data_IF_308074843225
#
_entry.id   IF_308074843225
#
_cell.length_a   1.000
_cell.length_b   1.000
_cell.length_c   1.000
_cell.angle_alpha   90.00
_cell.angle_beta   90.00
_cell.angle_gamma   90.00
#
_symmetry.space_group_name_H-M   'P 1'
#
loop_
_entity.id
_entity.type
_entity.pdbx_description
1 polymer ?
#
# COMPACT_ATOMS: atom_id res chain seq x y z
N UNK A 1 -13.43 -0.04 21.00
CA UNK A 1 -12.77 -1.10 22.28
C UNK A 1 -12.35 -2.27 21.44
N UNK A 2 -11.03 -3.01 21.86
CA UNK A 2 -10.35 -3.72 21.51
C UNK A 2 -11.97 -4.81 20.41
N UNK A 3 -10.71 -5.31 18.76
CA UNK A 3 -11.75 -5.99 18.64
C UNK A 3 -11.17 -7.57 19.09
N UNK A 4 -11.00 -7.67 20.11
CA UNK A 4 -10.17 -9.05 20.78
C UNK A 4 -10.94 -10.44 20.88
N UNK A 5 -10.75 -11.19 19.98
CA UNK A 5 -11.37 -12.16 20.85
C UNK A 5 -10.95 -13.02 22.22
N UNK A 6 -11.73 -12.82 23.04
CA UNK A 6 -11.36 -13.47 24.36
C UNK A 6 -11.09 -14.64 24.76
N UNK A 7 -12.03 -15.51 23.65
CA UNK A 7 -12.47 -16.63 24.01
C UNK A 7 -11.07 -17.27 23.48
N UNK A 8 -11.25 -17.23 21.84
CA UNK A 8 -9.26 -17.24 21.32
C UNK A 8 -8.38 -17.38 21.85
N UNK A 9 -8.11 -16.19 22.62
CA UNK A 9 -7.02 -15.59 23.33
C UNK A 9 -7.07 -16.69 24.40
N UNK A 10 -7.99 -17.31 25.04
CA UNK A 10 -7.27 -18.57 26.01
C UNK A 10 -8.15 -20.18 25.42
N UNK A 11 -7.70 -20.07 23.85
CA UNK A 11 -8.19 -21.34 23.15
C UNK A 11 -9.23 -22.20 23.63
N UNK A 12 -10.47 -21.31 23.92
CA UNK A 12 -11.63 -21.51 24.27
C UNK A 12 -12.96 -21.64 23.30
N UNK A 13 -14.13 -22.32 23.27
CA UNK A 13 -15.18 -22.15 22.02
C UNK A 13 -15.56 -21.12 22.57
N UNK A 14 -16.44 -20.54 21.66
CA UNK A 14 -17.01 -19.04 22.27
C UNK A 14 -18.47 -19.32 23.06
N UNK A 15 -18.79 -19.10 24.08
CA UNK A 15 -20.05 -19.27 25.13
C UNK A 15 -19.32 -20.44 26.18
N UNK A 16 -17.90 -20.49 26.16
CA UNK A 16 -17.30 -21.29 27.01
C UNK A 16 -17.97 -21.19 28.90
N UNK A 17 -17.88 -22.18 29.55
CA UNK A 17 -18.40 -21.45 30.99
C UNK A 17 -17.09 -20.90 31.57
N UNK A 18 -17.43 -20.67 32.30
CA UNK A 18 -16.48 -19.72 33.77
C UNK A 18 -15.66 -20.70 34.40
N UNK A 19 -15.59 -22.10 34.86
CA UNK A 19 -14.84 -23.17 34.92
C UNK A 19 -13.96 -23.45 34.06
N UNK A 20 -14.74 -23.62 32.97
CA UNK A 20 -13.52 -23.89 31.59
C UNK A 20 -12.26 -22.82 31.48
N UNK A 21 -12.89 -21.05 31.65
CA UNK A 21 -11.82 -20.19 31.67
C UNK A 21 -10.98 -20.03 32.55
N UNK A 22 -11.16 -20.57 33.81
CA UNK A 22 -10.27 -20.92 34.80
C UNK A 22 -9.13 -21.85 34.46
N UNK A 23 -10.02 -22.72 33.98
CA UNK A 23 -8.88 -24.30 33.79
C UNK A 23 -7.42 -23.73 32.26
N UNK A 24 -8.62 -23.08 31.18
CA UNK A 24 -7.67 -22.84 30.08
C UNK A 24 -6.93 -21.81 30.35
N UNK A 25 -6.84 -20.63 31.59
CA UNK A 25 -5.90 -19.70 32.16
C UNK A 25 -4.64 -20.15 32.85
N UNK A 26 -5.00 -21.29 33.92
CA UNK A 26 -4.29 -22.06 34.83
C UNK A 26 -3.58 -22.49 34.12
N UNK A 27 -4.05 -23.25 32.28
CA UNK A 27 -2.71 -24.56 31.57
C UNK A 27 -1.94 -23.01 30.80
N UNK A 28 -2.52 -22.09 29.97
CA UNK A 28 -1.73 -20.95 29.27
C UNK A 28 -0.98 -20.27 30.12
N UNK A 29 -1.78 -19.92 31.31
CA UNK A 29 -0.27 -19.45 32.27
C UNK A 29 0.68 -19.86 32.51
N UNK A 30 0.60 -21.29 32.71
CA UNK A 30 1.99 -22.09 32.96
C UNK A 30 3.13 -21.97 31.71
N UNK A 31 2.70 -21.83 30.65
CA UNK A 31 2.89 -22.21 29.24
C UNK A 31 3.66 -21.27 29.44
N UNK A 32 2.91 -20.00 29.45
CA UNK A 32 3.61 -18.62 29.17
C UNK A 32 4.18 -17.43 30.06
N UNK A 33 4.32 -18.12 31.94
CA UNK A 33 4.49 -17.47 32.58
C UNK A 33 6.27 -17.01 32.15
N UNK A 34 6.29 -15.58 32.96
CA UNK A 34 7.66 -15.01 32.60
C UNK A 34 9.18 -15.39 33.18
N UNK A 35 8.81 -15.96 34.24
CA UNK A 35 9.53 -16.56 35.39
C UNK A 35 10.05 -17.72 34.40
N UNK A 36 9.37 -18.49 33.73
CA UNK A 36 9.94 -19.79 33.27
C UNK A 36 10.46 -19.67 31.41
N UNK A 37 10.42 -18.49 31.36
CA UNK A 37 10.81 -17.75 29.67
C UNK A 37 10.21 -17.92 29.07
N UNK A 38 8.66 -17.87 29.79
CA UNK A 38 7.11 -17.28 28.36
C UNK A 38 6.99 -16.02 28.23
N UNK A 39 6.48 -15.55 27.32
CA UNK A 39 6.23 -14.49 26.30
C UNK A 39 5.31 -13.43 27.44
N UNK A 40 5.65 -12.39 27.89
CA UNK A 40 5.02 -11.60 28.80
C UNK A 40 3.76 -10.75 28.17
N UNK A 41 4.24 -10.97 27.24
CA UNK A 41 2.90 -10.18 26.07
C UNK A 41 1.44 -10.95 26.06
N UNK A 42 1.75 -12.26 25.89
CA UNK A 42 1.02 -13.18 25.87
C UNK A 42 0.74 -13.13 27.20
N UNK A 43 1.54 -13.49 28.51
CA UNK A 43 0.79 -13.89 29.51
C UNK A 43 -0.32 -12.40 30.02
N UNK A 44 -0.13 -11.12 29.58
CA UNK A 44 -1.05 -10.17 30.06
C UNK A 44 -2.19 -10.20 28.91
N UNK A 45 -2.25 -10.99 27.87
CA UNK A 45 -3.62 -11.24 27.08
C UNK A 45 -4.50 -11.68 27.56
N UNK A 46 -3.89 -13.22 27.84
CA UNK A 46 -4.47 -14.39 28.48
C UNK A 46 -4.96 -13.56 30.29
N UNK A 47 -4.34 -12.77 30.72
CA UNK A 47 -4.86 -12.36 32.17
C UNK A 47 -5.98 -11.26 31.89
N UNK A 48 -5.74 -9.98 30.66
CA UNK A 48 -7.11 -9.46 30.40
C UNK A 48 -8.34 -10.36 29.86
N UNK A 49 -7.78 -11.35 28.94
CA UNK A 49 -8.85 -12.09 28.48
C UNK A 49 -9.79 -13.08 30.16
N UNK A 50 -8.79 -13.60 30.74
CA UNK A 50 -9.55 -14.06 32.06
C UNK A 50 -10.41 -13.58 32.64
N UNK A 51 -9.86 -12.16 33.53
CA UNK A 51 -10.41 -11.51 33.76
C UNK A 51 -11.52 -10.39 33.19
N UNK A 52 -11.58 -10.31 31.88
CA UNK A 52 -12.85 -10.07 31.50
C UNK A 52 -13.80 -10.90 31.25
N UNK A 53 -13.19 -12.40 30.77
CA UNK A 53 -14.43 -13.59 31.24
C UNK A 53 -14.97 -13.72 32.25
N UNK A 54 -14.42 -13.56 33.23
CA UNK A 54 -14.80 -14.12 34.66
C UNK A 54 -15.84 -12.77 35.51
N UNK A 55 -15.55 -11.44 34.92
CA UNK A 55 -16.79 -10.77 35.21
C UNK A 55 -18.21 -11.00 34.57
N UNK A 56 -19.75 -11.61 35.88
CA UNK A 56 -20.82 -12.33 34.34
C UNK A 56 -21.33 -10.67 34.07
N UNK A 57 -21.04 -9.72 34.27
CA UNK A 57 -21.45 -8.34 33.71
C UNK A 57 -21.04 -8.32 31.99
N UNK A 58 -19.71 -8.43 32.09
CA UNK A 58 -19.15 -8.07 30.82
C UNK A 58 -18.83 -9.41 30.10
N UNK A 59 -19.21 -10.50 30.51
CA UNK A 59 -19.24 -12.00 29.79
C UNK A 59 -20.70 -12.11 29.06
N UNK A 60 -21.69 -11.54 30.05
CA UNK A 60 -22.48 -12.15 29.35
C UNK A 60 -23.27 -10.41 28.27
N UNK A 61 -22.95 -8.92 28.14
CA UNK A 61 -22.34 -8.47 27.32
C UNK A 61 -21.77 -8.77 25.87
N UNK A 62 -20.96 -9.53 25.95
CA UNK A 62 -19.61 -10.14 25.31
C UNK A 62 -20.43 -11.05 24.54
N UNK A 63 -21.58 -12.44 24.99
CA UNK A 63 -22.00 -13.72 24.67
C UNK A 63 -22.92 -12.93 24.28
N UNK A 64 -23.51 -12.37 24.21
CA UNK A 64 -24.90 -11.41 23.76
C UNK A 64 -24.32 -10.85 22.48
N UNK A 65 -23.61 -10.32 22.16
CA UNK A 65 -22.58 -10.08 20.96
C UNK A 65 -22.47 -11.17 20.27
N UNK A 66 -21.72 -11.94 20.26
CA UNK A 66 -20.91 -12.92 20.10
C UNK A 66 -22.66 -13.69 18.82
N UNK A 67 -23.61 -13.59 19.81
CA UNK A 67 -24.72 -14.43 19.69
C UNK A 67 -25.46 -13.87 18.78
N UNK A 68 -25.59 -12.23 18.72
CA UNK A 68 -26.28 -11.77 17.75
C UNK A 68 -25.61 -11.73 16.54
N UNK A 69 -23.98 -11.67 16.50
CA UNK A 69 -23.53 -12.13 15.13
C UNK A 69 -23.57 -13.02 14.22
N UNK A 70 -23.59 -14.20 15.30
CA UNK A 70 -23.73 -15.55 14.37
C UNK A 70 -24.89 -15.92 14.32
N UNK A 71 -26.38 -15.50 14.72
CA UNK A 71 -27.57 -15.39 14.04
C UNK A 71 -27.82 -14.49 13.22
N UNK A 72 -27.16 -13.08 12.74
CA UNK A 72 -27.31 -12.35 11.95
C UNK A 72 -26.71 -12.79 10.53
N UNK A 73 -25.31 -14.08 10.75
CA UNK A 73 -25.32 -14.17 9.56
C UNK A 73 -25.80 -15.68 9.40
N UNK A 74 -26.20 -16.19 10.05
CA UNK A 74 -26.88 -16.99 9.86
C UNK A 74 -28.47 -16.74 8.87
N UNK A 75 -29.30 -15.81 9.43
CA UNK A 75 -30.26 -14.67 8.59
C UNK A 75 -29.73 -14.72 7.49
N UNK A 76 -28.36 -14.02 7.14
CA UNK A 76 -27.92 -13.25 5.76
C UNK A 76 -27.69 -14.54 5.02
N UNK A 77 -26.92 -15.66 5.41
CA UNK A 77 -26.89 -16.72 4.94
C UNK A 77 -28.16 -17.55 4.05
N UNK A 78 -28.83 -17.66 5.39
CA UNK A 78 -30.23 -18.11 4.65
C UNK A 78 -30.99 -17.59 3.80
N UNK A 79 -30.75 -15.99 3.70
CA UNK A 79 -31.90 -15.35 2.71
C UNK A 79 -30.95 -15.23 1.34
N UNK A 80 -29.75 -15.47 1.44
CA UNK A 80 -28.57 -15.63 0.31
C UNK A 80 -29.18 -17.08 -0.21
N UNK A 81 -29.34 -18.29 0.10
CA UNK A 81 -29.30 -19.57 -0.08
C UNK A 81 -30.86 -19.44 -0.91
N UNK A 82 -31.77 -18.65 -0.34
CA UNK A 82 -33.14 -18.55 -0.40
C UNK A 82 -33.53 -17.53 -1.77
N UNK A 83 -32.47 -16.15 -2.36
CA UNK A 83 -32.35 -15.65 -3.22
C UNK A 83 -31.88 -16.79 -4.36
N UNK A 84 -30.83 -17.07 -3.85
CA UNK A 84 -30.27 -18.19 -4.98
C UNK A 84 -30.82 -19.17 -5.44
N UNK A 85 -32.21 -19.85 -4.98
CA UNK A 85 -32.75 -20.93 -5.17
C UNK A 85 -34.01 -20.37 -6.11
N UNK A 86 -34.65 -18.69 -5.26
CA UNK A 86 -35.57 -18.38 -6.35
C UNK A 86 -34.55 -17.38 -7.84
N UNK A 87 -33.53 -17.43 -7.59
CA UNK A 87 -32.84 -16.81 -9.01
C UNK A 87 -32.90 -18.57 -9.53
N UNK A 88 -32.83 -19.64 -9.21
CA UNK A 88 -32.99 -20.61 -9.94
C UNK A 88 -33.81 -20.55 -10.63
N UNK A 89 -35.11 -20.86 -9.63
CA UNK A 89 -36.13 -21.31 -10.02
C UNK A 89 -36.79 -20.56 -11.57
N UNK A 90 -36.56 -19.01 -11.17
CA UNK A 90 -36.72 -17.84 -12.36
C UNK A 90 -35.93 -18.34 -13.49
N UNK A 91 -34.97 -19.06 -13.70
CA UNK A 91 -34.11 -19.00 -14.28
C UNK A 91 -34.19 -20.17 -15.28
N UNK A 92 -34.66 -21.21 -14.54
CA UNK A 92 -35.86 -22.28 -15.18
C UNK A 92 -36.48 -21.99 -15.34
N UNK A 93 -37.77 -21.35 -14.94
CA UNK A 93 -39.02 -20.82 -15.67
C UNK A 93 -38.82 -20.20 -16.83
N UNK A 94 -38.19 -19.02 -16.31
CA UNK A 94 -37.40 -19.03 -18.39
C UNK A 94 -36.71 -19.70 -19.34
N UNK A 95 -36.36 -20.90 -19.01
CA UNK A 95 -35.54 -21.50 -19.69
C UNK A 95 -36.67 -22.83 -20.38
N UNK A 96 -37.71 -22.71 -19.75
CA UNK A 96 -39.22 -23.74 -20.13
C UNK A 96 -40.00 -22.96 -20.68
N UNK A 97 -40.33 -21.24 -20.47
CA UNK A 97 -41.01 -20.74 -21.18
C UNK A 97 -40.03 -20.36 -22.70
N UNK A 98 -38.62 -20.41 -22.77
CA UNK A 98 -38.01 -20.39 -23.76
C UNK A 98 -38.16 -21.25 -24.85
N UNK A 99 -38.29 -22.22 -23.95
CA UNK A 99 -38.37 -23.61 -24.41
C UNK A 99 -40.04 -24.29 -24.96
N UNK A 100 -41.11 -23.70 -24.65
CA UNK A 100 -42.23 -23.98 -25.29
C UNK A 100 -42.39 -22.60 -26.60
N UNK A 101 -42.06 -21.83 -26.42
CA UNK A 101 -42.04 -20.82 -27.34
C UNK A 101 -41.03 -21.31 -28.81
N UNK A 102 -40.23 -21.72 -28.49
CA UNK A 102 -39.14 -22.51 -29.35
C UNK A 102 -39.68 -23.66 -30.17
N UNK A 103 -40.13 -24.44 -29.39
CA UNK A 103 -41.24 -25.54 -30.26
C UNK A 103 -42.17 -25.00 -31.53
N UNK A 104 -42.50 -23.89 -31.26
CA UNK A 104 -43.35 -23.13 -31.94
C UNK A 104 -42.90 -22.00 -33.19
N UNK A 105 -41.77 -22.14 -33.12
CA UNK A 105 -41.19 -21.54 -34.37
C UNK A 105 -40.49 -22.64 -35.23
N UNK A 106 -40.33 -22.08 -36.65
CA UNK A 106 -39.64 -22.62 -37.21
C UNK A 106 -38.38 -22.74 -37.44
N UNK A 107 -37.63 -23.81 -37.25
CA UNK A 107 -35.75 -23.92 -37.17
C UNK A 107 -35.40 -22.99 -37.80
N UNK A 108 -35.57 -22.41 -39.53
CA UNK A 108 -34.53 -21.53 -39.98
C UNK A 108 -34.82 -19.93 -38.42
N UNK A 109 -36.21 -19.74 -38.44
CA UNK A 109 -35.99 -18.17 -37.25
C UNK A 109 -35.05 -18.73 -36.26
N UNK A 110 -34.94 -19.33 -36.25
CA UNK A 110 -34.18 -20.03 -34.61
C UNK A 110 -32.87 -20.10 -34.94
N UNK A 111 -31.98 -20.20 -35.96
CA UNK A 111 -31.05 -20.38 -36.61
C UNK A 111 -30.22 -18.85 -36.78
N UNK A 112 -31.51 -17.75 -37.53
CA UNK A 112 -31.24 -16.26 -37.22
C UNK A 112 -31.05 -15.77 -36.24
N UNK A 113 -31.64 -16.23 -34.73
CA UNK A 113 -32.05 -15.40 -34.04
C UNK A 113 -30.64 -15.85 -33.32
N UNK A 114 -30.10 -17.03 -32.89
CA UNK A 114 -28.88 -17.67 -32.87
C UNK A 114 -27.66 -16.65 -33.16
N UNK A 115 -27.59 -16.82 -34.40
CA UNK A 115 -26.72 -15.93 -34.96
C UNK A 115 -26.73 -14.18 -34.72
N UNK A 116 -27.49 -13.79 -34.81
CA UNK A 116 -27.84 -12.48 -34.01
C UNK A 116 -27.23 -12.33 -32.94
N UNK A 117 -27.71 -12.96 -31.45
CA UNK A 117 -27.29 -13.36 -30.16
C UNK A 117 -25.16 -13.52 -30.34
N UNK A 118 -25.36 -14.63 -30.87
CA UNK A 118 -23.35 -14.95 -30.94
C UNK A 118 -22.81 -13.44 -31.46
N UNK A 119 -23.24 -13.05 -32.68
CA UNK A 119 -22.95 -11.42 -32.94
C UNK A 119 -22.96 -10.44 -31.96
N UNK A 120 -23.58 -10.21 -31.09
CA UNK A 120 -24.10 -9.40 -30.05
C UNK A 120 -23.63 -9.93 -28.42
N UNK A 121 -22.97 -10.87 -28.59
CA UNK A 121 -21.97 -11.44 -27.59
C UNK A 121 -20.36 -11.03 -27.87
N UNK A 122 -20.00 -11.50 -28.97
CA UNK A 122 -18.93 -11.21 -29.74
C UNK A 122 -19.09 -9.75 -29.97
N UNK A 123 -19.54 -8.92 -30.37
CA UNK A 123 -19.53 -7.19 -29.97
C UNK A 123 -19.32 -7.05 -28.59
N UNK A 124 -20.28 -7.36 -27.24
CA UNK A 124 -19.63 -7.11 -26.12
C UNK A 124 -18.44 -7.68 -25.77
N UNK A 125 -18.11 -8.61 -26.16
CA UNK A 125 -16.72 -9.33 -25.50
C UNK A 125 -15.32 -8.18 -26.16
N UNK A 126 -15.92 -8.54 -27.57
CA UNK A 126 -14.57 -6.45 -28.29
C UNK A 126 -14.58 -5.70 -27.20
N UNK A 127 -16.21 -5.39 -27.11
CA UNK A 127 -16.23 -3.73 -26.27
C UNK A 127 -15.79 -4.12 -24.75
N UNK A 128 -15.94 -5.01 -24.43
CA UNK A 128 -14.96 -5.38 -22.78
C UNK A 128 -13.42 -5.68 -23.30
N UNK A 129 -12.73 -6.27 -23.89
CA UNK A 129 -11.68 -6.45 -24.33
C UNK A 129 -10.99 -5.45 -24.65
N UNK A 130 -11.27 -4.42 -25.47
CA UNK A 130 -11.27 -2.57 -25.79
C UNK A 130 -10.94 -2.32 -24.75
N UNK A 131 -12.24 -2.00 -23.99
CA UNK A 131 -12.01 -1.44 -22.12
C UNK A 131 -10.98 -1.95 -21.54
N UNK A 132 -10.61 -3.38 -21.26
CA UNK A 132 -9.55 -3.90 -21.07
C UNK A 132 -8.35 -3.47 -21.17
N UNK A 133 -8.07 -3.39 -22.69
CA UNK A 133 -6.78 -2.76 -23.05
C UNK A 133 -6.61 -1.23 -22.73
N UNK A 134 -7.21 -0.46 -23.40
CA UNK A 134 -7.43 0.61 -22.64
C UNK A 134 -7.13 0.92 -21.01
N UNK A 135 -7.66 0.01 -20.43
CA UNK A 135 -7.69 0.34 -19.08
C UNK A 135 -6.04 -0.24 -18.78
N UNK A 136 -5.82 -1.65 -19.21
CA UNK A 136 -4.10 -1.40 -19.26
C UNK A 136 -3.12 -0.35 -19.94
N UNK A 137 -3.66 -0.03 -20.54
CA UNK A 137 -2.71 1.16 -21.69
C UNK A 137 -2.49 2.51 -20.44
N UNK A 138 -3.80 2.68 -19.65
CA UNK A 138 -3.73 3.68 -19.35
C UNK A 138 -3.04 3.48 -17.68
N UNK A 139 -2.96 1.84 -16.88
CA UNK A 139 -2.11 1.88 -16.01
C UNK A 139 -1.07 1.68 -16.39
N UNK A 140 -0.25 1.11 -17.68
CA UNK A 140 0.98 1.34 -17.92
C UNK A 140 1.40 2.48 -17.99
N UNK A 141 0.83 3.62 -19.19
CA UNK A 141 1.14 4.93 -18.73
C UNK A 141 1.26 5.54 -17.38
N UNK A 142 0.58 5.04 -16.11
CA UNK A 142 0.66 5.29 -15.24
C UNK A 142 1.56 4.69 -14.23
N UNK A 143 2.32 3.38 -14.72
CA UNK A 143 3.30 3.03 -13.98
C UNK A 143 4.75 3.80 -14.40
N UNK A 144 4.83 3.94 -15.97
CA UNK A 144 5.51 4.66 -16.73
C UNK A 144 5.91 6.32 -15.86
N UNK A 145 4.60 7.20 -15.47
CA UNK A 145 4.75 8.53 -14.97
C UNK A 145 5.44 8.37 -13.66
N UNK A 146 5.21 6.94 -12.83
CA UNK A 146 5.51 6.73 -11.52
C UNK A 146 4.86 7.23 -10.06
N UNK A 147 5.06 7.68 -9.21
CA UNK A 147 4.00 8.07 -8.40
C UNK A 147 4.42 9.95 -7.95
N UNK A 148 3.46 10.85 -8.30
CA UNK A 148 3.68 12.02 -8.44
C UNK A 148 4.82 12.41 -7.56
N UNK A 149 4.49 11.84 -6.20
CA UNK A 149 6.11 12.01 -5.10
C UNK A 149 7.41 12.16 -5.48
N UNK A 150 7.69 10.95 -6.32
CA UNK A 150 8.99 10.75 -7.04
C UNK A 150 8.99 11.58 -8.31
N UNK A 151 8.38 11.97 -9.05
CA UNK A 151 8.32 13.60 -9.74
C UNK A 151 8.50 14.51 -9.42
N UNK A 152 8.58 15.07 -7.92
CA UNK A 152 8.19 16.29 -7.46
C UNK A 152 9.48 16.76 -6.76
N UNK A 153 9.89 17.64 -6.98
CA UNK A 153 11.20 18.52 -6.60
C UNK A 153 10.33 19.98 -5.39
N UNK A 154 11.47 19.99 -4.68
CA UNK A 154 11.13 20.99 -4.00
C UNK A 154 12.28 22.33 -3.79
N UNK A 155 12.01 23.36 -4.57
CA UNK A 155 13.57 24.45 -4.91
C UNK A 155 13.08 25.41 -3.43
N UNK A 156 14.17 25.81 -3.12
CA UNK A 156 14.08 26.95 -2.45
C UNK A 156 14.93 28.06 -2.48
N UNK A 157 14.80 29.50 -2.13
CA UNK A 157 15.95 30.07 -2.67
C UNK A 157 15.70 31.26 -1.48
N UNK A 158 16.95 32.22 -1.50
CA UNK A 158 17.05 33.22 -0.79
C UNK A 158 16.64 34.67 -1.15
N UNK A 159 15.30 35.48 -1.08
CA UNK A 159 14.56 36.75 -1.78
C UNK A 159 15.85 37.91 -1.16
N UNK A 160 16.48 37.95 -0.68
CA UNK A 160 17.91 38.87 -0.52
C UNK A 160 18.62 38.80 -1.81
N UNK A 161 18.67 37.54 -2.15
CA UNK A 161 20.13 37.51 -3.37
C UNK A 161 19.09 37.93 -5.00
N UNK A 162 17.91 36.99 -5.03
CA UNK A 162 17.59 36.88 -6.17
C UNK A 162 15.92 36.63 -5.60
N UNK A 163 14.80 37.31 -6.89
CA UNK A 163 14.03 36.76 -6.66
C UNK A 163 13.51 35.68 -8.09
N UNK A 164 12.96 34.75 -7.88
CA UNK A 164 12.13 33.79 -8.74
C UNK A 164 11.34 33.85 -9.32
N UNK A 165 10.46 34.19 -10.72
CA UNK A 165 9.41 33.62 -10.83
C UNK A 165 9.08 32.44 -11.56
N UNK A 166 7.77 31.75 -11.60
CA UNK A 166 7.65 30.88 -12.64
C UNK A 166 8.11 30.51 -13.57
N UNK A 167 8.35 31.14 -14.47
CA UNK A 167 9.24 30.93 -15.69
C UNK A 167 10.22 31.19 -15.47
N UNK A 168 10.78 31.82 -14.65
CA UNK A 168 12.62 31.44 -14.53
C UNK A 168 12.81 30.16 -13.59
N UNK A 169 11.46 29.74 -12.84
CA UNK A 169 11.94 28.36 -12.81
C UNK A 169 12.06 27.12 -13.75
N UNK A 170 10.78 27.42 -14.59
CA UNK A 170 10.44 26.40 -15.94
C UNK A 170 12.01 26.62 -16.51
N UNK A 171 12.55 27.60 -17.01
CA UNK A 171 13.33 27.88 -18.02
C UNK A 171 14.65 26.82 -17.21
N UNK A 172 14.89 27.34 -15.92
CA UNK A 172 16.19 26.67 -15.48
C UNK A 172 16.10 25.10 -15.56
N UNK A 173 14.57 24.74 -14.83
CA UNK A 173 14.99 23.62 -14.78
C UNK A 173 13.98 22.51 -15.73
N UNK A 174 13.82 23.35 -16.93
CA UNK A 174 13.76 22.77 -18.32
C UNK A 174 14.51 21.35 -18.75
N UNK A 175 15.68 21.84 -18.76
CA UNK A 175 17.44 21.65 -18.99
C UNK A 175 16.82 19.67 -18.98
N UNK A 176 16.47 19.49 -17.50
CA UNK A 176 16.13 18.42 -17.09
C UNK A 176 15.16 16.93 -17.25
N UNK A 177 14.00 18.10 -17.82
CA UNK A 177 12.55 16.93 -18.27
C UNK A 177 11.74 18.24 -18.48
N UNK A 178 10.26 17.83 -18.92
CA UNK A 178 9.23 18.28 -19.10
C UNK A 178 8.41 18.64 -17.65
N UNK A 179 8.35 20.12 -17.19
CA UNK A 179 7.17 20.14 -15.66
C UNK A 179 6.00 20.24 -16.27
N UNK A 180 5.16 19.71 -15.34
CA UNK A 180 3.69 19.49 -15.62
C UNK A 180 2.88 20.25 -15.11
N UNK A 181 3.74 20.10 -13.62
CA UNK A 181 3.04 21.72 -12.50
C UNK A 181 3.86 22.51 -11.66
N UNK A 182 3.68 23.71 -11.54
CA UNK A 182 4.71 24.85 -10.83
C UNK A 182 3.72 25.51 -9.61
N UNK A 183 4.49 24.68 -8.63
CA UNK A 183 3.17 25.87 -7.31
C UNK A 183 4.49 26.36 -6.13
N UNK A 184 4.82 27.94 -6.54
CA UNK A 184 4.90 28.46 -5.85
C UNK A 184 4.14 28.98 -3.80
N UNK A 185 5.40 28.67 -3.11
CA UNK A 185 5.04 29.59 -2.13
C UNK A 185 5.84 30.23 -0.77
N UNK A 186 5.97 31.64 -0.75
CA UNK A 186 7.12 32.52 -0.67
C UNK A 186 7.96 31.86 -1.18
N UNK A 187 9.10 31.91 -0.60
CA UNK A 187 10.45 31.89 -1.20
C UNK A 187 10.91 30.13 -1.35
N UNK A 188 10.11 29.00 -2.03
CA UNK A 188 10.00 28.07 -2.21
C UNK A 188 8.95 27.56 -3.48
N UNK A 189 9.39 26.36 -4.16
CA UNK A 189 8.20 25.81 -5.28
C UNK A 189 8.34 24.79 -5.10
N UNK A 190 7.08 23.91 -5.85
CA UNK A 190 7.30 22.66 -5.75
C UNK A 190 7.43 22.20 -7.37
N UNK A 191 8.40 21.77 -7.93
CA UNK A 191 7.89 21.48 -9.75
C UNK A 191 7.54 20.01 -9.54
N UNK A 192 6.72 19.80 -10.42
CA UNK A 192 6.14 18.12 -10.56
C UNK A 192 6.60 17.84 -12.25
N UNK A 193 7.43 16.85 -12.69
CA UNK A 193 8.12 16.73 -13.69
C UNK A 193 7.06 15.89 -14.34
N UNK A 194 6.96 15.45 -15.71
CA UNK A 194 6.28 14.29 -16.01
C UNK A 194 6.80 12.73 -15.89
N UNK A 195 8.32 12.92 -15.43
CA UNK A 195 9.07 12.00 -15.40
C UNK A 195 9.68 11.75 -13.95
N UNK A 196 9.76 10.85 -13.62
CA UNK A 196 10.72 10.27 -11.91
C UNK A 196 12.30 10.75 -12.25
N UNK A 197 12.60 10.35 -13.10
CA UNK A 197 13.93 10.35 -13.56
C UNK A 197 13.98 11.88 -13.51
N UNK A 198 13.36 12.72 -14.65
CA UNK A 198 14.10 14.43 -14.69
C UNK A 198 13.82 14.38 -13.07
N UNK A 199 12.84 14.37 -12.28
CA UNK A 199 13.13 14.75 -10.96
C UNK A 199 14.19 14.66 -10.17
N UNK A 200 14.96 13.14 -10.50
CA UNK A 200 15.87 12.66 -9.79
C UNK A 200 17.03 13.59 -10.34
N UNK A 201 17.32 13.74 -10.85
CA UNK A 201 18.43 14.53 -12.19
C UNK A 201 18.56 15.79 -11.63
N UNK A 202 17.29 16.66 -11.89
CA UNK A 202 17.66 17.77 -11.33
C UNK A 202 17.57 18.08 -9.90
N UNK A 203 17.11 17.41 -9.12
CA UNK A 203 17.52 17.71 -7.52
C UNK A 203 18.84 17.21 -7.46
N UNK A 204 19.36 15.90 -8.02
CA UNK A 204 21.20 15.78 -8.08
C UNK A 204 22.15 17.15 -8.19
N UNK A 205 21.75 17.63 -9.62
CA UNK A 205 22.40 18.74 -10.22
C UNK A 205 22.08 20.06 -9.55
N UNK A 206 20.70 20.69 -9.76
CA UNK A 206 20.68 22.05 -8.77
C UNK A 206 21.08 21.93 -7.35
N UNK A 207 21.10 20.94 -6.62
CA UNK A 207 21.26 20.19 -5.21
C UNK A 207 22.44 21.01 -4.65
N UNK A 208 23.54 20.70 -5.66
CA UNK A 208 24.97 21.40 -5.85
C UNK A 208 25.08 22.74 -5.93
N UNK A 209 24.47 23.33 -6.69
CA UNK A 209 24.18 25.31 -6.89
C UNK A 209 23.87 25.53 -6.00
N UNK A 210 25.14 25.74 -4.87
CA UNK A 210 24.53 26.47 -4.05
C UNK A 210 24.66 28.29 -4.11
N UNK A 211 25.13 28.55 -5.25
CA UNK A 211 25.40 30.34 -5.80
C UNK A 211 23.61 30.33 -6.04
N UNK A 212 23.24 29.59 -6.68
CA UNK A 212 21.36 30.39 -7.29
C UNK A 212 20.46 29.36 -6.24
N UNK A 213 20.63 28.38 -6.16
CA UNK A 213 19.49 28.01 -4.83
C UNK A 213 19.83 27.70 -3.75
N UNK A 214 19.27 28.04 -2.47
CA UNK A 214 19.41 27.57 -1.23
C UNK A 214 19.13 26.03 -1.03
N UNK A 215 18.28 25.63 -1.32
CA UNK A 215 18.17 24.05 -1.47
C UNK A 215 16.94 23.36 -2.52
N UNK A 216 17.29 22.12 -2.81
CA UNK A 216 16.74 21.78 -3.71
C UNK A 216 16.53 20.19 -3.54
N UNK A 217 15.41 19.70 -3.17
CA UNK A 217 14.91 18.22 -2.54
C UNK A 217 14.15 17.61 -3.71
N UNK A 218 14.33 16.04 -3.46
CA UNK A 218 13.31 15.48 -3.98
C UNK A 218 12.13 15.21 -2.52
N UNK A 219 11.21 15.58 -3.45
CA UNK A 219 9.61 15.14 -2.19
C UNK A 219 9.58 13.88 -2.48
N UNK A 220 10.52 13.09 -0.72
CA UNK A 220 10.15 11.17 -0.62
C UNK A 220 11.92 11.06 -0.40
N UNK A 221 12.68 12.01 -0.65
CA UNK A 221 13.70 11.98 0.35
C UNK A 221 14.11 13.11 1.17
N UNK A 222 14.83 12.55 2.74
CA UNK A 222 14.90 13.27 3.76
C UNK A 222 16.49 13.55 3.23
N UNK A 223 16.97 14.36 2.50
CA UNK A 223 18.06 14.87 2.47
C UNK A 223 18.88 15.67 4.00
N UNK A 224 19.81 14.74 5.28
CA UNK A 224 20.25 14.80 5.83
C UNK A 224 21.33 15.83 5.65
N UNK A 225 21.75 16.85 5.34
CA UNK A 225 22.36 17.72 5.64
C UNK A 225 23.82 17.14 6.18
N UNK A 226 24.82 16.69 6.08
CA UNK A 226 25.90 16.33 6.64
C UNK A 226 25.98 17.89 7.07
N UNK A 227 25.96 18.19 8.47
CA UNK A 227 26.68 18.87 9.75
C UNK A 227 28.03 18.37 10.06
N UNK A 228 28.88 18.83 9.54
CA UNK A 228 30.59 18.18 9.94
C UNK A 228 30.13 18.43 11.46
N UNK A 229 30.71 17.39 12.52
CA UNK A 229 30.62 17.37 13.80
C UNK A 229 31.65 18.06 14.33
N UNK A 230 31.41 19.15 15.02
CA UNK A 230 31.75 20.37 16.14
C UNK A 230 32.15 19.51 17.12
N UNK A 231 33.69 18.74 17.19
CA UNK A 231 34.46 18.29 18.28
C UNK A 231 34.07 19.47 19.09
N UNK A 232 34.15 19.50 20.52
CA UNK A 232 34.62 20.30 21.67
C UNK A 232 33.80 19.37 23.18
N UNK A 233 35.01 18.39 23.50
CA UNK A 233 35.18 18.59 25.12
C UNK A 233 34.06 19.11 26.15
N UNK A 234 33.65 18.29 26.78
CA UNK A 234 33.10 18.94 27.93
C UNK A 234 32.05 17.99 28.84
N UNK A 235 32.98 17.61 30.29
CA UNK A 235 32.35 16.28 30.97
C UNK A 235 30.94 16.70 31.46
N UNK A 236 30.11 15.57 32.06
CA UNK A 236 29.22 16.02 32.91
C UNK A 236 27.41 15.24 32.57
N UNK A 237 27.01 13.86 33.46
CA UNK A 237 25.93 14.29 34.17
C UNK A 237 24.61 13.68 33.33
N UNK A 238 24.22 12.13 33.42
CA UNK A 238 23.41 11.84 33.64
C UNK A 238 21.70 12.26 33.55
N UNK A 239 20.79 11.59 32.62
CA UNK A 239 19.86 11.00 32.69
C UNK A 239 19.30 10.12 31.70
N UNK A 240 18.63 8.78 31.98
CA UNK A 240 17.84 7.81 30.98
C UNK A 240 16.73 8.24 29.91
N UNK A 241 16.56 7.99 29.05
CA UNK A 241 15.32 7.58 28.44
C UNK A 241 15.10 6.38 27.39
N UNK A 242 14.95 5.49 27.76
CA UNK A 242 14.81 3.94 26.53
C UNK A 242 13.14 4.51 25.75
N UNK A 243 12.68 3.20 24.89
CA UNK A 243 13.08 3.55 23.37
C UNK A 243 11.67 3.80 22.54
N UNK A 244 11.70 3.54 21.30
CA UNK A 244 10.78 3.38 20.27
C UNK A 244 11.24 2.33 18.85
N UNK A 245 10.80 1.17 18.97
CA UNK A 245 11.37 0.18 18.41
C UNK A 245 10.36 0.45 17.02
N UNK A 246 10.73 -0.58 15.93
CA UNK A 246 9.99 -0.23 15.06
C UNK A 246 10.14 0.43 13.31
N UNK A 247 10.83 0.54 12.14
CA UNK A 247 10.84 -0.75 11.24
C UNK A 247 11.50 -0.72 10.39
N UNK A 248 11.89 -2.01 9.34
CA UNK A 248 12.41 -2.64 8.51
C UNK A 248 13.70 -2.39 8.01
N UNK A 249 14.55 -3.62 8.35
CA UNK A 249 15.96 -3.91 8.01
C UNK A 249 16.23 -3.73 6.19
N UNK A 250 16.34 -2.41 5.86
CA UNK A 250 16.66 -2.19 4.71
C UNK A 250 17.87 -2.04 4.60
N UNK A 251 19.08 -2.73 3.69
CA UNK A 251 20.42 -3.11 3.63
C UNK A 251 20.51 -1.44 2.69
N UNK A 252 21.24 -0.71 3.62
CA UNK A 252 21.60 0.36 3.47
C UNK A 252 22.80 0.20 2.48
N UNK A 253 22.90 0.35 0.93
CA UNK A 253 24.19 0.07 -0.22
C UNK A 253 24.10 1.43 0.08
N UNK A 254 25.48 2.11 0.68
CA UNK A 254 25.99 3.27 0.55
C UNK A 254 26.47 3.92 -0.48
N UNK A 255 25.41 4.17 -1.54
CA UNK A 255 26.33 5.05 -2.81
C UNK A 255 27.12 6.56 -2.09
N UNK A 256 28.08 6.32 -2.39
CA UNK A 256 29.17 7.58 -2.03
C UNK A 256 28.97 8.47 -3.47
N UNK A 257 28.73 10.12 -3.27
CA UNK A 257 28.77 10.71 -4.04
C UNK A 257 29.75 10.77 -4.94
N UNK A 258 29.98 10.54 -6.39
CA UNK A 258 31.23 10.30 -7.09
C UNK A 258 31.25 11.46 -8.16
N UNK A 259 31.75 12.71 -7.93
CA UNK A 259 31.82 13.90 -9.10
C UNK A 259 32.04 13.42 -10.46
N UNK A 260 31.48 14.23 -11.46
CA UNK A 260 31.09 13.76 -12.94
C UNK A 260 32.36 13.19 -13.94
N UNK A 261 33.98 13.70 -13.42
CA UNK A 261 34.88 13.32 -13.54
C UNK A 261 35.19 11.74 -13.11
N UNK A 262 34.55 11.10 -12.16
CA UNK A 262 35.01 10.16 -11.37
C UNK A 262 34.04 9.12 -12.15
N UNK A 263 32.39 9.33 -12.76
CA UNK A 263 31.79 8.51 -12.93
C UNK A 263 31.84 8.17 -14.74
N UNK A 264 32.86 9.18 -15.69
CA UNK A 264 33.11 8.61 -16.79
C UNK A 264 33.64 7.09 -16.50
N UNK A 265 35.00 6.84 -15.83
CA UNK A 265 35.55 6.17 -16.11
C UNK A 265 34.63 4.62 -15.32
N UNK A 266 34.20 4.64 -14.18
CA UNK A 266 33.05 4.19 -13.52
C UNK A 266 32.32 3.32 -14.60
N UNK A 267 31.58 4.18 -15.33
CA UNK A 267 30.68 3.84 -16.64
C UNK A 267 31.46 3.09 -17.05
N UNK A 268 32.23 3.15 -17.44
CA UNK A 268 33.54 2.03 -18.94
C UNK A 268 33.63 0.94 -18.08
N UNK A 269 33.86 1.18 -17.17
CA UNK A 269 34.33 -0.24 -16.45
C UNK A 269 33.19 -1.08 -16.25
N UNK A 270 31.96 -0.39 -15.61
CA UNK A 270 31.00 -1.25 -15.82
C UNK A 270 30.41 -1.85 -17.17
N UNK A 271 30.25 -0.84 -18.06
CA UNK A 271 29.71 -1.18 -19.45
C UNK A 271 30.82 -2.53 -19.96
N UNK A 272 32.31 -2.15 -19.89
CA UNK A 272 33.30 -3.24 -20.36
C UNK A 272 33.15 -4.45 -19.38
N UNK A 273 32.61 -4.54 -18.22
CA UNK A 273 32.10 -5.64 -17.66
C UNK A 273 31.02 -6.33 -18.17
N UNK A 274 29.97 -5.22 -18.26
CA UNK A 274 28.36 -6.30 -19.13
C UNK A 274 28.69 -6.48 -20.28
N UNK A 275 29.89 -5.85 -21.31
CA UNK A 275 30.37 -6.65 -22.30
C UNK A 275 30.99 -8.16 -22.36
N UNK A 276 31.97 -8.15 -20.79
CA UNK A 276 32.41 -9.27 -21.03
C UNK A 276 31.41 -10.59 -20.57
N UNK A 277 30.08 -10.22 -19.81
CA UNK A 277 29.31 -11.31 -19.65
C UNK A 277 28.45 -11.27 -20.42
N UNK A 278 27.52 -10.27 -21.45
CA UNK A 278 27.31 -10.57 -22.67
C UNK A 278 28.25 -11.48 -23.62
N UNK A 279 29.57 -11.31 -24.02
CA UNK A 279 30.72 -12.34 -24.90
C UNK A 279 30.37 -13.75 -23.74
N UNK A 280 30.02 -13.69 -22.95
CA UNK A 280 30.34 -15.17 -22.12
C UNK A 280 28.82 -16.00 -21.90
N UNK A 281 28.22 -16.09 -22.78
CA UNK A 281 27.38 -17.34 -22.52
C UNK A 281 27.76 -18.24 -23.99
#
# INVERSE_FOLDING_TARGET
>A
MSDKDWYAILGLPPLADADAVKKAFRQMSLKHHPDKGGDVDKFHELQQASQFLLDPVEKKKYDAKITQVTMKEKQSKERQAKMSEERKRMADELLRREEQTNRKKPKHVMEDLKAKARQHMEEMQEKREQAARERAELLGQSLKKGDIKQRTIRVSWDNKKESHSDQTLVNAFRQYGEIEVVKMKNNSARLVFSEAASATQAARIEGHNVSKWKDVTLVGHVVHQYQEPKVSTGYGGSRQTYPAADSESTVQLSLHPISLAELAPFEEKVLAHLKRLAQGI
#
